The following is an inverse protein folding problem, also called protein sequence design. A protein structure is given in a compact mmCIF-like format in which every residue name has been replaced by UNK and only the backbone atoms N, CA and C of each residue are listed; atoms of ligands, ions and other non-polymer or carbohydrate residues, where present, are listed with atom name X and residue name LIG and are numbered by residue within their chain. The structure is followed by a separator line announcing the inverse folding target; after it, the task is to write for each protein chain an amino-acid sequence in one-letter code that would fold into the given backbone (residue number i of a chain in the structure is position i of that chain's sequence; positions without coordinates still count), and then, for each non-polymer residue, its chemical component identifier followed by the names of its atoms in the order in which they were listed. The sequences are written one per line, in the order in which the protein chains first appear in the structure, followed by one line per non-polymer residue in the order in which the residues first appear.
data_IF_481017742499
#
_entry.id   IF_481017742499
#
_cell.length_a   1.000
_cell.length_b   1.000
_cell.length_c   1.000
_cell.angle_alpha   90.00
_cell.angle_beta   90.00
_cell.angle_gamma   90.00
#
_symmetry.space_group_name_H-M   'P 1'
#
loop_
_entity.id
_entity.type
_entity.pdbx_description
1 polymer ?
#
# COMPACT_ATOMS: atom_id res chain seq x y z
N UNK A 1 4.99 4.56 -1.82
CA UNK A 1 3.71 3.64 -1.71
C UNK A 1 3.08 3.13 -3.24
N UNK A 2 3.18 2.04 -3.64
CA UNK A 2 2.64 1.50 -4.53
C UNK A 2 1.83 -0.10 -4.59
N UNK A 3 0.76 0.06 -4.68
CA UNK A 3 -0.57 -1.09 -4.92
C UNK A 3 -0.87 -1.09 -6.03
N UNK A 4 -0.50 -2.49 -6.62
CA UNK A 4 -0.92 -3.10 -7.68
C UNK A 4 -1.40 -4.79 -7.23
N UNK A 5 -1.86 -5.59 -8.23
CA UNK A 5 -2.39 -7.01 -8.25
C UNK A 5 -3.47 -7.52 -8.12
N UNK A 6 -5.01 -6.90 -7.57
CA UNK A 6 -6.22 -7.63 -7.61
C UNK A 6 -6.34 -7.61 -9.08
N UNK A 7 -7.71 -8.36 -9.80
CA UNK A 7 -8.16 -8.06 -10.77
C UNK A 7 -8.91 -6.93 -11.42
N UNK A 8 -9.55 -6.00 -10.36
CA UNK A 8 -9.71 -4.91 -10.78
C UNK A 8 -9.10 -3.52 -10.11
N UNK A 9 -8.67 -2.51 -10.52
CA UNK A 9 -8.20 -1.54 -9.68
C UNK A 9 -9.54 -0.72 -9.04
N UNK A 10 -8.75 -0.15 -7.94
CA UNK A 10 -9.68 -0.10 -6.65
C UNK A 10 -10.97 -0.86 -5.77
N UNK A 11 -10.20 -1.97 -6.00
CA UNK A 11 -11.27 -3.20 -5.42
C UNK A 11 -11.07 -3.34 -3.70
N UNK A 12 -9.42 -3.39 -3.77
CA UNK A 12 -8.80 -3.83 -2.53
C UNK A 12 -7.87 -2.28 -1.84
N UNK A 13 -7.77 -2.35 -0.31
CA UNK A 13 -6.97 -1.15 -0.05
C UNK A 13 -6.42 -2.00 1.31
N UNK A 14 -5.20 -1.54 1.29
CA UNK A 14 -4.76 -1.55 2.70
C UNK A 14 -3.71 -0.17 3.40
N UNK A 15 -3.98 -0.08 4.96
CA UNK A 15 -3.84 0.77 5.63
C UNK A 15 -2.05 0.66 6.25
N UNK A 16 -1.92 1.81 5.79
CA UNK A 16 -0.35 2.02 6.51
C UNK A 16 -0.39 2.54 7.64
N UNK A 17 0.28 2.24 8.21
CA UNK A 17 0.61 2.28 9.57
C UNK A 17 2.33 2.54 10.39
N UNK A 18 2.72 3.61 10.57
CA UNK A 18 4.33 4.06 11.16
C UNK A 18 4.08 4.05 12.79
N UNK A 19 4.74 2.57 13.50
CA UNK A 19 4.15 2.66 14.81
C UNK A 19 2.67 2.55 15.39
N UNK A 20 2.37 3.44 15.89
CA UNK A 20 0.77 3.59 15.91
C UNK A 20 -0.17 4.58 15.26
N UNK A 21 0.61 4.98 14.38
CA UNK A 21 -0.12 6.14 13.75
C UNK A 21 -0.33 5.83 12.51
N UNK A 22 -1.71 5.88 11.89
CA UNK A 22 -2.46 5.91 11.00
C UNK A 22 -1.95 6.77 9.67
N UNK A 23 -1.18 6.42 8.77
CA UNK A 23 -0.08 7.14 7.47
C UNK A 23 -1.25 7.26 6.29
N UNK A 24 -2.06 6.29 6.28
CA UNK A 24 -3.08 6.56 5.17
C UNK A 24 -3.87 5.15 4.81
N UNK A 25 -4.37 5.09 3.74
CA UNK A 25 -5.46 4.18 2.90
C UNK A 25 -4.69 4.59 1.46
N UNK A 26 -4.35 2.98 1.28
CA UNK A 26 -3.57 2.93 -0.04
C UNK A 26 -4.45 2.10 -1.11
N UNK A 27 -5.18 2.34 -2.03
CA UNK A 27 -5.88 1.78 -3.07
C UNK A 27 -5.14 0.58 -4.18
N UNK A 28 -5.21 -0.17 -4.60
CA UNK A 28 -4.67 -1.03 -6.01
C UNK A 28 -5.41 -0.03 -7.28
N UNK A 29 -3.91 0.35 -7.62
CA UNK A 29 -4.17 1.81 -8.72
C UNK A 29 -4.56 0.55 -10.06
N UNK A 30 -3.46 -0.43 -10.19
CA UNK A 30 -3.52 -1.57 -11.26
C UNK A 30 -3.63 -2.96 -11.13
N UNK A 31 -3.87 -3.65 -11.76
CA UNK A 31 -3.59 -5.19 -11.85
C UNK A 31 -2.14 -5.38 -12.20
N UNK A 32 -1.44 -6.58 -11.82
CA UNK A 32 -0.49 -6.70 -12.11
C UNK A 32 0.78 -6.78 -11.23
N UNK A 33 1.92 -6.24 -11.56
CA UNK A 33 2.56 -5.36 -10.53
C UNK A 33 3.05 -4.12 -10.54
N UNK A 34 3.45 -3.61 -9.39
CA UNK A 34 3.27 -2.36 -9.02
C UNK A 34 4.61 -1.81 -9.47
N UNK A 35 4.96 -0.71 -10.85
CA UNK A 35 5.83 0.07 -10.92
C UNK A 35 5.87 1.21 -10.46
N UNK A 36 7.52 1.77 -11.12
CA UNK A 36 7.48 3.28 -10.35
C UNK A 36 6.41 4.45 -10.63
N UNK A 37 5.83 4.10 -12.08
CA UNK A 37 4.29 5.48 -11.51
C UNK A 37 3.54 5.22 -10.86
N UNK A 38 3.12 4.01 -9.85
CA UNK A 38 2.17 3.64 -9.49
C UNK A 38 2.59 3.71 -7.49
N UNK A 39 3.92 4.62 -7.76
CA UNK A 39 4.13 5.28 -6.06
C UNK A 39 3.92 6.45 -5.94
N UNK A 40 3.30 6.40 -4.75
CA UNK A 40 2.54 7.55 -4.40
C UNK A 40 4.09 7.70 -3.29
N UNK A 41 4.50 9.14 -3.22
CA UNK A 41 5.33 9.12 -2.50
C UNK A 41 4.88 9.15 -1.22
N UNK A 42 5.61 8.66 0.00
CA UNK A 42 5.42 9.03 1.58
C UNK A 42 5.79 9.76 2.39
N UNK A 43 5.92 10.91 1.06
CA UNK A 43 6.66 11.90 1.74
C UNK A 43 6.30 12.86 2.66
N UNK A 44 6.58 13.50 3.44
CA UNK A 44 6.70 14.09 4.93
C UNK A 44 6.52 13.29 5.77
N UNK A 45 6.23 11.60 6.00
CA UNK A 45 5.68 10.90 7.17
C UNK A 45 6.89 10.31 8.16
N UNK A 46 8.33 11.23 7.93
CA UNK A 46 9.27 10.87 8.75
C UNK A 46 9.61 9.69 9.47
N UNK A 47 9.66 8.53 8.85
CA UNK A 47 9.46 7.38 9.12
C UNK A 47 10.73 7.33 10.22
N UNK A 48 10.88 7.37 11.58
CA UNK A 48 12.15 7.31 12.26
C UNK A 48 12.79 5.83 12.08
N UNK A 49 14.06 5.73 12.33
CA UNK A 49 15.26 4.98 12.05
C UNK A 49 14.43 3.77 13.45
N UNK A 50 14.07 2.89 13.09
CA UNK A 50 13.72 2.12 14.54
C UNK A 50 12.31 2.29 14.48
N UNK A 51 11.54 2.58 13.76
CA UNK A 51 9.84 2.17 13.76
C UNK A 51 9.50 1.17 12.78
N UNK A 52 8.57 0.69 13.39
CA UNK A 52 7.82 -0.35 12.84
C UNK A 52 6.62 0.18 12.04
N UNK A 53 7.01 -0.44 10.79
CA UNK A 53 5.65 -0.34 9.26
C UNK A 53 5.08 -1.50 9.84
N UNK A 54 4.03 -1.37 10.30
CA UNK A 54 2.48 -2.53 9.64
C UNK A 54 2.07 -2.08 8.66
N UNK A 55 1.83 -2.87 7.47
CA UNK A 55 0.50 -2.78 6.39
C UNK A 55 -0.34 -3.92 6.47
N UNK A 56 -1.92 -3.67 7.11
CA UNK A 56 -2.84 -4.25 7.49
C UNK A 56 -3.45 -4.16 6.04
N UNK A 57 -3.95 -5.38 5.46
CA UNK A 57 -4.93 -5.44 4.80
C UNK A 57 -6.62 -4.88 5.67
N UNK A 58 -7.32 -3.78 4.41
CA UNK A 58 -8.79 -3.56 5.36
C UNK A 58 -9.80 -4.25 4.13
N UNK A 59 -9.39 -4.47 2.88
CA UNK A 59 -10.56 -5.36 2.21
C UNK A 59 -9.53 -5.80 1.22
N UNK A 60 -9.59 -7.69 1.11
CA UNK A 60 -8.76 -8.28 0.74
C UNK A 60 -9.33 -8.01 -0.50
N UNK A 61 -8.41 -8.76 -2.06
CA UNK A 61 -8.62 -8.98 -2.80
C UNK A 61 -9.36 -9.65 -3.43
N UNK A 62 -10.24 -10.07 -4.37
CA UNK A 62 -10.97 -11.21 -4.73
C UNK A 62 -10.46 -12.23 -5.53
N UNK A 63 -9.34 -11.87 -6.51
CA UNK A 63 -9.24 -12.81 -7.08
C UNK A 63 -7.58 -12.99 -7.27
N UNK A 64 -6.95 -12.08 -7.19
CA UNK A 64 -5.44 -12.49 -6.88
C UNK A 64 -4.86 -12.00 -5.84
N UNK A 65 -3.35 -11.84 -5.84
CA UNK A 65 -2.83 -11.53 -4.85
C UNK A 65 -2.10 -10.09 -4.77
N UNK A 66 -2.02 -9.35 -3.77
CA UNK A 66 -1.74 -8.10 -4.08
C UNK A 66 -0.38 -8.03 -3.47
N UNK A 67 0.68 -7.04 -4.71
CA UNK A 67 1.93 -6.44 -4.53
C UNK A 67 1.89 -5.15 -3.56
N UNK A 68 2.92 -5.08 -3.31
CA UNK A 68 3.28 -3.99 -2.17
C UNK A 68 4.49 -3.57 -2.06
N UNK A 69 4.67 -1.84 -2.93
CA UNK A 69 6.08 -1.75 -2.99
C UNK A 69 5.78 -0.20 -1.93
N UNK A 70 7.00 -0.39 -0.81
CA UNK A 70 6.76 0.70 -0.11
C UNK A 70 8.36 1.86 -0.26
N UNK A 71 7.80 2.88 -0.41
CA UNK A 71 8.98 3.89 -0.71
C UNK A 71 8.94 5.11 -0.72
#
# INVERSE_FOLDING_TARGET
CAVAGSAVAGDCYFELYVDQYHIGRFHNLAAGWPTRDHIVPLKGNLVPPGATISAIMGVAPTTNPINVILY
#
